data_IF_425954827963
#
_entry.id   IF_425954827963
#
_cell.length_a   1.000
_cell.length_b   1.000
_cell.length_c   1.000
_cell.angle_alpha   90.00
_cell.angle_beta   90.00
_cell.angle_gamma   90.00
#
_symmetry.space_group_name_H-M   'P 1'
#
loop_
_entity.id
_entity.type
_entity.pdbx_description
1 polymer ?
#
# COMPACT_ATOMS: atom_id res chain seq x y z
N UNK A 1 11.38 5.34 9.18
CA UNK A 1 11.35 4.03 9.87
C UNK A 1 11.18 3.38 7.93
N UNK A 2 11.76 1.93 8.38
CA UNK A 2 11.65 1.38 6.89
C UNK A 2 10.83 0.02 7.20
N UNK A 3 10.10 0.05 6.18
CA UNK A 3 8.79 -1.14 5.98
C UNK A 3 8.89 -1.97 4.78
N UNK A 4 9.15 -3.11 4.85
CA UNK A 4 9.46 -4.29 3.76
C UNK A 4 8.40 -5.51 3.76
N UNK A 5 7.70 -5.32 2.46
CA UNK A 5 6.28 -6.50 2.64
C UNK A 5 6.44 -6.55 1.57
N UNK A 6 6.22 -8.61 1.11
CA UNK A 6 6.53 -9.49 0.16
C UNK A 6 5.14 -10.13 -0.23
N UNK A 7 4.84 -9.99 -1.17
CA UNK A 7 3.28 -10.68 -1.62
C UNK A 7 3.42 -11.33 -2.88
N UNK A 8 2.94 -12.79 -2.83
CA UNK A 8 2.69 -13.23 -3.89
C UNK A 8 1.20 -12.98 -4.77
N UNK A 9 1.40 -12.92 -6.04
CA UNK A 9 -0.08 -12.56 -6.37
C UNK A 9 -0.47 -14.18 -7.52
N UNK A 10 -1.24 -14.89 -7.59
CA UNK A 10 -1.73 -15.43 -8.69
C UNK A 10 -2.17 -15.11 -10.01
N UNK A 11 -1.23 -14.38 -10.36
CA UNK A 11 -1.39 -13.70 -11.79
C UNK A 11 -0.05 -13.64 -12.65
N UNK A 12 -0.18 -13.63 -13.67
CA UNK A 12 1.48 -13.01 -14.57
C UNK A 12 1.27 -11.94 -14.33
N UNK A 13 2.84 -11.57 -14.63
CA UNK A 13 3.61 -10.14 -14.16
C UNK A 13 2.99 -8.88 -15.01
N UNK A 14 2.58 -9.41 -16.68
CA UNK A 14 2.10 -8.06 -16.91
C UNK A 14 0.53 -7.52 -16.44
N UNK A 15 -0.61 -8.63 -16.10
CA UNK A 15 -1.13 -8.08 -15.45
C UNK A 15 -1.03 -7.57 -13.88
N UNK A 16 -0.51 -8.32 -12.84
CA UNK A 16 -0.49 -7.83 -11.73
C UNK A 16 0.27 -6.12 -11.77
N UNK A 17 1.13 -5.67 -13.18
CA UNK A 17 1.90 -4.69 -13.68
C UNK A 17 0.65 -3.28 -13.98
N UNK A 18 -0.12 -3.83 -14.59
CA UNK A 18 -1.65 -3.44 -15.02
C UNK A 18 -2.38 -2.91 -14.18
N UNK A 19 -2.66 -3.63 -13.64
CA UNK A 19 -3.72 -3.50 -12.37
C UNK A 19 -3.02 -2.76 -11.55
N UNK A 20 -2.01 -2.68 -10.99
CA UNK A 20 -1.38 -1.85 -9.75
C UNK A 20 -0.71 -0.57 -10.58
N UNK A 21 -0.99 -0.59 -11.45
CA UNK A 21 -0.11 1.02 -12.41
C UNK A 21 -1.67 1.42 -12.56
N UNK A 22 -3.22 0.95 -12.30
CA UNK A 22 -4.28 1.96 -12.41
C UNK A 22 -5.05 1.88 -11.25
N UNK A 23 -4.32 3.64 -10.31
CA UNK A 23 -4.81 4.29 -9.09
C UNK A 23 -6.47 4.18 -9.49
N UNK A 24 -7.21 4.65 -10.24
CA UNK A 24 -8.37 4.48 -10.31
C UNK A 24 -8.93 3.14 -9.33
N UNK A 25 -8.53 2.11 -9.78
CA UNK A 25 -9.13 0.92 -9.10
C UNK A 25 -8.74 1.12 -7.73
N UNK A 26 -7.42 1.28 -7.22
CA UNK A 26 -6.96 1.60 -6.00
C UNK A 26 -8.09 2.03 -4.81
N UNK A 27 -8.69 2.86 -5.05
CA UNK A 27 -9.69 3.22 -4.25
C UNK A 27 -10.89 2.20 -3.86
N UNK A 28 -11.14 1.19 -4.66
CA UNK A 28 -11.84 0.23 -4.34
C UNK A 28 -11.29 -0.91 -3.65
N UNK A 29 -10.16 -1.00 -3.76
CA UNK A 29 -9.07 -2.01 -3.14
C UNK A 29 -8.56 -1.66 -2.19
N UNK A 30 -8.64 -0.73 -1.57
CA UNK A 30 -7.87 -0.18 -0.30
C UNK A 30 -9.33 0.03 1.03
N UNK A 31 -9.20 -0.51 2.06
CA UNK A 31 -9.64 -0.62 3.37
C UNK A 31 -9.85 1.01 3.96
N UNK A 32 -8.33 1.42 3.96
CA UNK A 32 -8.51 2.24 4.84
C UNK A 32 -8.32 3.54 4.05
N UNK A 33 -7.97 3.87 2.64
CA UNK A 33 -7.27 5.24 2.13
C UNK A 33 -9.20 6.10 1.68
N UNK A 34 -9.42 7.36 2.31
CA UNK A 34 -10.31 7.62 2.44
C UNK A 34 -10.40 8.86 1.34
N UNK A 35 -9.32 9.15 0.31
CA UNK A 35 -9.39 9.69 -1.02
C UNK A 35 -7.79 9.40 -1.61
N UNK A 36 -8.11 8.77 -2.90
CA UNK A 36 -6.93 8.65 -3.77
C UNK A 36 -7.53 9.78 -5.11
N UNK A 37 -6.68 10.53 -5.20
CA UNK A 37 -7.16 11.30 -6.45
C UNK A 37 -5.99 11.56 -7.66
N UNK A 38 -5.88 11.37 -8.37
CA UNK A 38 -5.15 11.49 -9.89
C UNK A 38 -4.87 13.09 -9.80
N UNK A 39 -4.01 13.78 -9.64
CA UNK A 39 -3.47 15.41 -9.79
C UNK A 39 -2.61 15.51 -11.30
N UNK A 40 -2.45 15.01 -11.46
CA UNK A 40 -1.51 14.79 -12.89
C UNK A 40 -0.71 13.85 -13.39
N UNK A 41 -0.41 13.59 -14.47
CA UNK A 41 0.23 11.97 -15.17
C UNK A 41 1.16 11.17 -14.32
N UNK A 42 1.86 12.24 -12.88
CA UNK A 42 2.92 11.54 -12.17
C UNK A 42 2.56 11.60 -10.52
N UNK A 43 1.31 12.02 -10.61
CA UNK A 43 1.34 12.43 -9.19
C UNK A 43 -0.41 12.19 -8.84
N UNK A 44 -0.22 11.82 -7.59
CA UNK A 44 -1.57 11.56 -6.74
C UNK A 44 -1.69 11.93 -5.38
N UNK A 45 -2.96 12.46 -5.34
CA UNK A 45 -2.96 13.27 -3.59
C UNK A 45 -3.81 11.55 -3.00
N UNK A 46 -3.30 11.65 -1.73
CA UNK A 46 -3.64 10.21 -1.39
C UNK A 46 -3.88 10.46 0.34
N UNK A 47 -4.73 9.91 0.84
CA UNK A 47 -4.93 10.08 2.12
C UNK A 47 -5.89 9.39 3.20
N UNK A 48 -5.53 8.73 4.21
CA UNK A 48 -5.72 7.43 4.90
C UNK A 48 -5.98 7.34 6.28
N UNK A 49 -6.94 7.31 6.96
CA UNK A 49 -7.44 7.57 8.48
C UNK A 49 -6.62 5.91 8.99
N UNK A 50 -5.83 6.39 10.16
CA UNK A 50 -4.91 5.76 10.73
C UNK A 50 -6.07 5.68 12.31
N UNK A 51 -4.83 4.53 13.48
CA UNK A 51 -5.79 4.74 14.68
C UNK A 51 -5.89 5.98 15.38
N UNK A 52 -6.37 6.14 16.22
CA UNK A 52 -6.92 7.23 17.45
C UNK A 52 -6.68 8.84 16.59
N UNK A 53 -7.62 8.74 15.85
CA UNK A 53 -7.91 10.00 14.67
C UNK A 53 -7.06 10.53 13.77
N UNK A 54 -5.77 9.35 13.64
CA UNK A 54 -4.67 9.89 12.69
C UNK A 54 -5.40 9.93 11.40
N UNK A 55 -5.15 10.96 10.82
CA UNK A 55 -5.60 11.11 9.39
C UNK A 55 -4.25 11.48 8.82
N UNK A 56 -3.64 10.75 7.54
CA UNK A 56 -2.44 11.07 7.25
C UNK A 56 -3.00 11.44 5.67
N UNK A 57 -2.26 12.52 5.02
CA UNK A 57 -2.71 13.30 3.88
C UNK A 57 -0.70 13.35 3.24
N UNK A 58 -0.99 12.21 2.08
CA UNK A 58 0.60 12.94 1.47
C UNK A 58 -0.35 13.28 -0.26
N UNK A 59 1.08 13.64 -0.94
CA UNK A 59 1.20 13.72 -2.39
C UNK A 59 2.01 12.57 -2.65
N UNK A 60 1.52 11.81 -3.93
CA UNK A 60 2.65 10.68 -3.87
C UNK A 60 3.25 11.78 -5.49
N UNK A 61 4.53 11.52 -5.54
CA UNK A 61 4.71 11.84 -7.02
C UNK A 61 5.72 10.48 -7.39
N UNK A 62 5.07 9.81 -8.67
CA UNK A 62 6.07 8.95 -9.74
C UNK A 62 6.99 9.35 -10.41
N UNK A 63 8.22 8.35 -9.35
CA UNK A 63 10.02 8.70 -9.98
C UNK A 63 10.48 7.70 -10.84
N UNK A 64 11.14 7.74 -11.86
CA UNK A 64 11.73 7.15 -12.29
C UNK A 64 12.17 6.30 -12.10
N UNK A 65 12.47 4.71 -12.40
CA UNK A 65 13.07 3.60 -11.96
C UNK A 65 14.14 3.34 -13.25
N UNK A 66 15.00 2.28 -12.77
CA UNK A 66 16.02 1.70 -13.40
C UNK A 66 15.42 0.72 -14.24
N UNK A 67 14.31 -0.13 -13.47
CA UNK A 67 14.21 -1.20 -14.22
C UNK A 67 12.76 -1.20 -14.21
N UNK A 68 11.76 -1.20 -15.79
CA UNK A 68 10.66 -1.57 -15.92
C UNK A 68 10.10 -2.45 -15.62
N UNK A 69 10.26 -3.07 -14.40
CA UNK A 69 9.49 -4.02 -13.46
C UNK A 69 9.47 -3.12 -12.22
N UNK A 70 9.92 -2.07 -12.30
CA UNK A 70 9.72 -1.51 -10.54
C UNK A 70 9.23 0.03 -10.56
N UNK A 71 7.99 0.56 -9.55
CA UNK A 71 7.47 1.75 -9.50
C UNK A 71 8.09 2.14 -8.49
N UNK A 72 8.74 3.51 -8.70
CA UNK A 72 9.28 3.96 -7.56
C UNK A 72 8.69 4.96 -7.34
N UNK A 73 8.39 5.57 -6.10
CA UNK A 73 7.57 7.17 -5.65
C UNK A 73 8.08 7.88 -4.43
N UNK A 74 8.09 9.12 -4.13
CA UNK A 74 8.27 9.66 -3.02
C UNK A 74 6.83 10.75 -2.75
N UNK A 75 7.28 11.21 -1.67
CA UNK A 75 6.18 12.53 -1.49
C UNK A 75 6.78 13.78 -1.35
N UNK A 76 5.93 14.43 -1.92
CA UNK A 76 6.14 15.42 -2.75
C UNK A 76 5.67 16.91 -1.47
N UNK A 77 4.63 16.34 -0.45
CA UNK A 77 3.90 16.86 0.60
C UNK A 77 2.97 15.86 1.50
N UNK A 78 2.77 17.12 2.52
CA UNK A 78 1.44 15.80 3.17
C UNK A 78 2.47 16.25 4.74
N UNK A 79 1.23 15.24 5.61
CA UNK A 79 2.05 15.26 6.74
C UNK A 79 2.47 13.71 7.43
N UNK A 80 2.78 12.88 6.29
CA UNK A 80 3.71 11.94 6.62
C UNK A 80 4.46 11.90 5.18
N UNK A 81 5.56 11.90 5.30
CA UNK A 81 6.76 12.21 4.67
C UNK A 81 6.96 10.28 4.02
N UNK A 82 6.68 9.85 2.56
CA UNK A 82 7.37 8.31 2.32
C UNK A 82 7.90 8.38 0.83
N UNK A 83 9.13 7.47 0.94
CA UNK A 83 9.97 7.31 -0.39
C UNK A 83 9.70 5.62 -0.02
N UNK A 84 9.42 4.76 -1.65
CA UNK A 84 9.54 3.68 -1.96
C UNK A 84 9.39 3.20 -3.11
N UNK A 85 9.59 1.69 -2.89
CA UNK A 85 10.16 0.80 -4.69
C UNK A 85 8.56 0.06 -4.53
N UNK A 86 8.26 -0.64 -5.48
CA UNK A 86 7.72 -1.98 -5.79
C UNK A 86 8.21 -2.39 -6.78
N UNK A 87 8.60 -3.57 -6.24
CA UNK A 87 9.33 -4.66 -7.45
C UNK A 87 8.22 -5.55 -7.65
N UNK A 88 8.52 -5.97 -8.60
CA UNK A 88 7.88 -7.26 -9.55
C UNK A 88 8.50 -8.56 -9.85
N UNK A 89 8.09 -9.92 -9.65
CA UNK A 89 9.23 -10.59 -10.16
C UNK A 89 8.09 -11.73 -10.46
N UNK A 90 8.08 -12.43 -11.68
CA UNK A 90 7.59 -13.37 -12.02
C UNK A 90 8.28 -14.60 -11.40
N UNK A 91 7.70 -15.16 -10.57
CA UNK A 91 8.42 -16.56 -9.46
C UNK A 91 7.94 -17.98 -10.40
N UNK A 92 6.44 -17.93 -11.19
CA UNK A 92 6.12 -18.79 -12.28
C UNK A 92 5.11 -18.43 -12.76
N UNK A 93 4.80 -19.20 -14.13
CA UNK A 93 3.90 -18.50 -15.51
C UNK A 93 2.90 -17.53 -14.86
N UNK A 94 2.12 -18.09 -13.70
CA UNK A 94 1.04 -17.66 -13.31
C UNK A 94 1.00 -17.28 -11.81
N UNK A 95 2.64 -16.49 -11.40
CA UNK A 95 2.71 -16.06 -9.74
C UNK A 95 3.78 -15.09 -10.01
N UNK A 96 3.30 -13.90 -9.63
CA UNK A 96 4.18 -13.25 -9.32
C UNK A 96 4.48 -12.71 -8.14
N UNK A 97 5.88 -12.24 -7.70
CA UNK A 97 6.29 -11.75 -5.84
C UNK A 97 5.97 -10.32 -6.24
N UNK A 98 5.51 -9.69 -5.81
CA UNK A 98 5.20 -7.93 -5.25
C UNK A 98 6.15 -7.64 -4.26
N UNK A 99 7.33 -7.09 -4.46
CA UNK A 99 8.23 -6.46 -3.02
C UNK A 99 7.61 -4.75 -2.30
N UNK A 100 7.11 -4.42 -1.92
CA UNK A 100 7.00 -3.52 -1.25
C UNK A 100 7.67 -2.92 -0.17
N UNK A 101 9.48 -1.96 -0.82
CA UNK A 101 9.59 -1.26 0.20
C UNK A 101 9.75 -0.06 0.78
N UNK A 102 9.73 0.53 1.85
CA UNK A 102 8.91 2.00 1.95
C UNK A 102 9.44 2.48 2.87
N UNK A 103 10.44 3.85 3.02
CA UNK A 103 10.77 4.57 4.00
C UNK A 103 9.54 5.76 4.33
N UNK A 104 9.56 5.71 5.27
CA UNK A 104 8.47 6.68 5.94
C UNK A 104 8.50 7.60 7.22
N UNK A 105 7.97 8.50 7.53
CA UNK A 105 8.36 9.70 8.53
C UNK A 105 6.88 9.94 8.64
N UNK A 106 6.41 10.30 10.01
CA UNK A 106 5.53 10.84 10.29
C UNK A 106 5.99 12.45 10.89
N UNK A 107 5.64 13.02 10.38
CA UNK A 107 5.81 14.83 10.90
C UNK A 107 5.52 15.09 11.93
N UNK A 108 4.18 14.56 12.54
CA UNK A 108 3.55 14.67 14.01
C UNK A 108 4.02 13.85 14.93
N UNK A 109 5.14 14.42 16.03
CA UNK A 109 5.52 13.68 17.15
C UNK A 109 4.80 12.63 17.93
N UNK A 110 4.01 13.23 17.94
CA UNK A 110 3.10 12.02 18.78
C UNK A 110 2.62 11.10 18.16
N UNK A 111 2.34 10.89 17.22
CA UNK A 111 1.91 10.25 16.16
C UNK A 111 3.12 8.76 15.75
N UNK A 112 4.25 9.75 15.74
CA UNK A 112 5.30 9.01 15.52
C UNK A 112 5.65 8.12 16.26
N UNK A 113 5.08 8.77 18.00
CA UNK A 113 5.80 8.11 18.89
C UNK A 113 5.22 6.90 19.28
N UNK A 114 3.66 7.03 18.69
CA UNK A 114 2.60 6.01 18.71
C UNK A 114 3.06 5.13 18.30
N UNK A 115 3.04 5.62 16.88
CA UNK A 115 3.55 4.41 15.81
C UNK A 115 4.97 3.48 15.85
N UNK A 116 5.72 4.39 16.74
CA UNK A 116 7.31 3.30 17.18
C UNK A 116 6.87 2.19 18.59
N UNK A 117 5.65 2.48 19.03
CA UNK A 117 4.81 1.91 20.29
C UNK A 117 3.99 0.91 20.05
N UNK A 118 3.49 0.96 18.60
CA UNK A 118 1.57 0.48 18.40
C UNK A 118 2.30 -0.25 16.91
N UNK A 119 3.93 -0.08 16.11
CA UNK A 119 3.55 -0.51 14.97
C UNK A 119 2.55 0.15 14.15
N UNK A 120 1.28 0.52 14.01
CA UNK A 120 0.38 1.09 13.67
C UNK A 120 0.20 1.36 11.75
N UNK A 121 1.81 1.95 11.72
CA UNK A 121 2.12 1.63 10.03
C UNK A 121 1.72 0.54 9.27
N UNK A 122 3.19 -0.21 9.73
CA UNK A 122 3.17 -1.51 10.04
C UNK A 122 1.59 -2.35 9.23
N UNK A 123 0.71 -2.37 10.43
CA UNK A 123 -0.08 -2.87 10.67
C UNK A 123 -1.18 -2.39 9.55
N UNK A 124 -1.23 -1.41 9.08
CA UNK A 124 -2.23 -0.55 7.80
C UNK A 124 -1.43 -1.40 6.66
N UNK A 125 -0.42 -0.80 6.77
CA UNK A 125 0.46 -1.52 4.72
C UNK A 125 -0.06 -3.08 5.11
N UNK A 126 -0.02 -4.05 5.87
CA UNK A 126 -0.27 -5.10 5.75
C UNK A 126 -2.06 -5.90 5.67
N UNK A 127 -2.26 -4.99 6.62
CA UNK A 127 -4.42 -4.90 6.31
C UNK A 127 -4.51 -4.42 4.51
N UNK A 128 -4.15 -3.45 4.18
CA UNK A 128 -4.37 -3.21 2.60
C UNK A 128 -3.66 -4.04 1.58
N UNK A 129 -2.28 -4.64 1.64
CA UNK A 129 -1.76 -5.50 0.69
C UNK A 129 -2.72 -6.63 1.04
N UNK A 130 -3.21 -7.55 1.92
CA UNK A 130 -4.09 -8.80 2.13
C UNK A 130 -5.25 -8.03 1.46
N UNK A 131 -6.19 -7.29 1.55
CA UNK A 131 -7.06 -6.75 0.62
C UNK A 131 -6.98 -6.58 -0.74
N UNK A 132 -5.37 -5.71 -1.20
CA UNK A 132 -5.12 -6.07 -2.37
C UNK A 132 -5.16 -7.36 -2.85
N UNK A 133 -4.91 -8.49 -2.48
CA UNK A 133 -4.63 -10.04 -2.62
C UNK A 133 -5.68 -10.60 -2.98
N UNK A 134 -6.94 -10.17 -1.65
CA UNK A 134 -8.03 -10.66 -1.87
C UNK A 134 -8.98 -10.69 -2.86
N UNK A 135 -8.96 -8.95 -3.55
CA UNK A 135 -9.32 -8.44 -4.65
C UNK A 135 -8.91 -9.17 -6.11
N UNK A 136 -7.81 -9.40 -5.87
CA UNK A 136 -6.91 -10.14 -7.13
C UNK A 136 -7.44 -11.82 -7.24
N UNK A 137 -7.27 -12.21 -6.15
CA UNK A 137 -8.02 -13.58 -6.23
C UNK A 137 -9.06 -14.34 -6.23
N UNK A 138 -9.65 -12.83 -6.42
CA UNK A 138 -11.38 -12.77 -6.44
C UNK A 138 -11.94 -13.50 -5.26
N UNK A 139 -11.22 -13.56 -4.00
CA UNK A 139 -12.22 -13.73 -2.40
C UNK A 139 -13.13 -12.70 -2.26
N UNK A 140 -14.37 -13.33 -2.47
CA UNK A 140 -15.45 -12.27 -2.55
C UNK A 140 -15.83 -11.27 -1.13
N UNK A 141 -16.49 -10.22 -1.70
CA UNK A 141 -16.79 -8.75 -0.39
C UNK A 141 -16.68 -9.44 1.07
N UNK A 142 -17.34 -10.47 1.11
CA UNK A 142 -17.34 -10.95 2.51
C UNK A 142 -15.82 -11.13 3.21
N UNK A 143 -14.94 -11.57 2.88
CA UNK A 143 -13.66 -11.11 3.33
C UNK A 143 -13.14 -10.14 3.44
N UNK A 144 -13.09 -9.39 2.91
CA UNK A 144 -13.00 -7.89 3.05
C UNK A 144 -13.73 -6.73 3.80
N UNK A 145 -15.35 -7.67 4.41
CA UNK A 145 -15.61 -6.78 5.37
C UNK A 145 -15.09 -7.53 7.08
N UNK A 146 -15.07 -8.92 6.40
CA UNK A 146 -14.36 -9.67 7.82
C UNK A 146 -12.93 -8.66 7.85
N UNK A 147 -11.83 -8.28 7.26
CA UNK A 147 -10.87 -7.43 7.49
C UNK A 147 -11.21 -5.94 7.76
N UNK A 148 -12.35 -5.62 7.50
CA UNK A 148 -12.65 -4.54 7.84
C UNK A 148 -12.89 -3.87 9.41
N UNK A 149 -13.68 -5.13 9.86
CA UNK A 149 -14.39 -5.41 11.40
C UNK A 149 -12.76 -5.77 12.32
N UNK A 150 -11.73 -6.33 11.91
CA UNK A 150 -10.79 -7.07 12.68
C UNK A 150 -9.20 -6.64 11.84
N UNK A 151 -8.97 -5.61 11.36
CA UNK A 151 -7.80 -5.21 10.81
C UNK A 151 -6.53 -5.64 11.96
N UNK A 152 -6.47 -5.76 13.06
CA UNK A 152 -5.52 -5.77 14.46
C UNK A 152 -5.47 -6.85 15.19
N UNK A 153 -6.34 -8.19 14.23
CA UNK A 153 -6.50 -9.56 14.94
C UNK A 153 -5.54 -10.24 14.06
N UNK A 154 -5.43 -10.05 13.11
CA UNK A 154 -5.11 -11.13 11.92
C UNK A 154 -3.50 -10.90 11.62
N UNK A 155 -2.64 -10.81 13.05
CA UNK A 155 -1.30 -11.22 12.79
C UNK A 155 -1.33 -12.27 13.12
N UNK A 156 -0.72 -12.91 12.44
CA UNK A 156 -0.30 -14.73 11.57
C UNK A 156 -0.43 -15.43 11.04
N UNK A 157 0.28 -15.90 9.94
CA UNK A 157 0.14 -16.42 9.07
C UNK A 157 0.09 -16.08 7.66
N UNK A 158 1.65 -15.55 8.16
CA UNK A 158 2.04 -15.37 6.05
C UNK A 158 1.98 -16.52 5.14
#
# INVERSE_FOLDING_TARGET
>A
MLLQKTLHMSQPLPECKARLASIQSYRRQFLMVTRATVTSSKTVDFSFRGPFGFEAHTVLLSVESDSPDQYAFESAGGNIALMGIVDFAQVRPNCTEVTLAVHYEIKNKLFAWLDRRLHFVDSFVTAELRSIRAHFEGIGASYLDNARVMPVLQTATA
#
